data_IF_646187246196
#
_entry.id   IF_646187246196
#
_cell.length_a   1.000
_cell.length_b   1.000
_cell.length_c   1.000
_cell.angle_alpha   90.00
_cell.angle_beta   90.00
_cell.angle_gamma   90.00
#
_symmetry.space_group_name_H-M   'P 1'
#
loop_
_entity.id
_entity.type
_entity.pdbx_description
1 polymer ?
#
# COMPACT_ATOMS: atom_id res chain seq x y z
N UNK A 1 0.60 -26.27 -14.69
CA UNK A 1 -0.63 -25.81 -13.56
C UNK A 1 0.41 -25.60 -12.56
N UNK A 2 1.00 -23.90 -12.09
CA UNK A 2 1.72 -23.59 -11.42
C UNK A 2 1.55 -24.46 -10.11
N UNK A 3 2.29 -24.86 -9.13
CA UNK A 3 2.04 -25.62 -7.77
C UNK A 3 2.81 -24.14 -6.71
N UNK A 4 1.88 -23.54 -6.64
CA UNK A 4 2.19 -22.54 -4.98
C UNK A 4 1.81 -23.15 -3.95
N UNK A 5 3.25 -22.63 -2.98
CA UNK A 5 3.43 -23.26 -1.51
C UNK A 5 1.91 -22.01 -0.62
N UNK A 6 1.25 -22.86 0.07
CA UNK A 6 0.16 -21.70 1.25
C UNK A 6 0.62 -20.30 1.34
N UNK A 7 2.00 -20.68 2.04
CA UNK A 7 2.50 -19.18 2.26
C UNK A 7 2.28 -18.11 1.02
N UNK A 8 2.72 -18.84 -0.81
CA UNK A 8 2.59 -18.26 -1.68
C UNK A 8 1.09 -17.58 -2.18
N UNK A 9 0.06 -18.80 -1.62
CA UNK A 9 -1.73 -18.64 -1.93
C UNK A 9 -1.83 -17.05 -1.43
N UNK A 10 -1.38 -16.65 0.54
CA UNK A 10 -1.52 -15.87 1.12
C UNK A 10 -1.15 -14.72 0.64
N UNK A 11 0.08 -14.18 -0.04
CA UNK A 11 0.33 -13.00 0.09
C UNK A 11 0.07 -12.85 -1.54
N UNK A 12 -0.48 -13.86 -2.56
CA UNK A 12 -0.80 -13.67 -3.28
C UNK A 12 -2.53 -12.62 -3.44
N UNK A 13 -3.01 -13.67 -2.62
CA UNK A 13 -4.37 -12.94 -1.98
C UNK A 13 -4.34 -11.95 -1.97
N UNK A 14 -3.23 -11.40 -1.07
CA UNK A 14 -2.90 -9.97 -0.46
C UNK A 14 -2.98 -9.36 -1.56
N UNK A 15 -1.97 -9.26 -2.55
CA UNK A 15 -1.86 -8.46 -3.70
C UNK A 15 -3.02 -8.13 -4.54
N UNK A 16 -4.31 -9.05 -4.48
CA UNK A 16 -5.30 -9.01 -4.70
C UNK A 16 -6.04 -8.28 -4.56
N UNK A 17 -6.05 -8.42 -3.09
CA UNK A 17 -7.71 -7.46 -2.57
C UNK A 17 -6.97 -6.15 -2.07
N UNK A 18 -5.47 -6.12 -1.79
CA UNK A 18 -5.33 -4.89 -1.30
C UNK A 18 -5.86 -3.72 -1.90
N UNK A 19 -5.56 -3.61 -3.42
CA UNK A 19 -6.05 -2.31 -4.04
C UNK A 19 -7.78 -2.11 -4.02
N UNK A 20 -8.30 -3.79 -4.01
CA UNK A 20 -10.00 -3.46 -4.25
C UNK A 20 -10.25 -3.09 -2.78
N UNK A 21 -9.49 -3.28 -1.62
CA UNK A 21 -9.76 -2.97 -0.56
C UNK A 21 -9.59 -1.36 -0.28
N UNK A 22 -8.34 -0.68 -0.74
CA UNK A 22 -8.50 0.34 -0.86
C UNK A 22 -9.39 1.23 -1.59
N UNK A 23 -9.70 0.62 -2.81
CA UNK A 23 -10.60 1.25 -3.58
C UNK A 23 -12.32 1.58 -2.88
N UNK A 24 -12.55 0.32 -2.45
CA UNK A 24 -13.85 -0.02 -1.53
C UNK A 24 -14.10 1.05 -0.29
N UNK A 25 -13.00 1.63 0.18
CA UNK A 25 -12.48 2.36 1.18
C UNK A 25 -13.53 3.56 1.23
N UNK A 26 -13.15 4.34 -0.10
CA UNK A 26 -13.56 5.11 -0.63
C UNK A 26 -15.23 5.32 -0.32
N UNK A 27 -15.95 4.28 -0.11
CA UNK A 27 -17.36 4.07 -0.09
C UNK A 27 -17.76 4.30 1.71
N UNK A 28 -16.89 4.33 2.41
CA UNK A 28 -17.33 4.76 3.88
C UNK A 28 -17.91 6.31 4.02
N UNK A 29 -17.37 7.06 2.46
CA UNK A 29 -17.02 8.49 2.74
C UNK A 29 -18.78 8.88 2.07
N UNK A 30 -19.23 7.93 1.74
CA UNK A 30 -20.81 7.94 0.98
C UNK A 30 -20.86 7.81 -0.64
N UNK A 31 -19.71 8.00 -1.17
CA UNK A 31 -19.86 7.59 -2.42
C UNK A 31 -18.86 6.91 -2.96
N UNK A 32 -19.02 5.85 -2.94
CA UNK A 32 -18.46 4.67 -3.56
C UNK A 32 -17.50 4.61 -4.71
N UNK A 33 -16.73 3.78 -5.40
CA UNK A 33 -16.12 3.65 -6.54
C UNK A 33 -16.74 3.22 -7.40
N UNK A 34 -17.14 4.02 -8.87
CA UNK A 34 -17.44 3.55 -9.96
C UNK A 34 -17.26 2.10 -10.10
N UNK A 35 -18.52 1.12 -11.05
CA UNK A 35 -17.96 -0.02 -11.01
C UNK A 35 -17.48 -0.36 -11.97
N UNK A 36 -17.06 0.45 -13.34
CA UNK A 36 -16.07 0.05 -13.82
C UNK A 36 -14.69 0.29 -13.56
N UNK A 37 -14.24 1.02 -12.83
CA UNK A 37 -12.86 1.39 -12.01
C UNK A 37 -12.99 0.11 -11.36
N UNK A 38 -13.34 -0.35 -10.64
CA UNK A 38 -13.36 -1.75 -9.99
C UNK A 38 -13.12 -2.91 -10.66
N UNK A 39 -13.73 -2.92 -11.70
CA UNK A 39 -13.29 -3.55 -12.82
C UNK A 39 -12.31 -3.81 -13.36
N UNK A 40 -12.08 -2.81 -13.79
CA UNK A 40 -10.07 -2.44 -13.87
C UNK A 40 -9.21 -2.59 -12.99
N UNK A 41 -9.60 -2.18 -11.37
CA UNK A 41 -8.07 -2.50 -10.44
C UNK A 41 -8.61 -4.00 -10.42
N UNK A 42 -9.73 -4.52 -10.30
CA UNK A 42 -9.56 -6.12 -10.40
C UNK A 42 -8.78 -6.59 -10.70
N UNK A 43 -8.64 -6.77 -12.84
CA UNK A 43 -7.92 -7.04 -13.48
C UNK A 43 -6.62 -7.21 -13.40
N UNK A 44 -6.27 -5.42 -12.74
CA UNK A 44 -4.90 -5.27 -12.58
C UNK A 44 -4.46 -5.87 -11.47
N UNK A 45 -5.21 -6.25 -10.43
CA UNK A 45 -4.53 -6.58 -9.03
C UNK A 45 -4.64 -8.33 -9.38
N UNK A 46 -5.10 -8.75 -10.32
CA UNK A 46 -5.23 -9.98 -10.82
C UNK A 46 -4.11 -10.39 -11.46
N UNK A 47 -3.55 -9.58 -12.59
CA UNK A 47 -2.75 -9.80 -13.24
C UNK A 47 -1.07 -9.32 -12.18
N UNK A 48 -1.15 -8.41 -10.80
CA UNK A 48 0.10 -8.17 -10.43
C UNK A 48 -0.12 -9.31 -9.71
N UNK A 49 -0.85 -9.97 -8.98
CA UNK A 49 -1.16 -11.06 -8.00
C UNK A 49 -0.26 -12.06 -8.98
N UNK A 50 -0.56 -12.36 -10.47
CA UNK A 50 0.39 -13.39 -10.87
C UNK A 50 1.57 -13.09 -11.44
N UNK A 51 1.89 -11.97 -11.67
CA UNK A 51 3.05 -11.30 -11.91
C UNK A 51 3.24 -10.04 -11.37
N UNK A 52 4.24 -10.40 -10.17
CA UNK A 52 4.28 -9.22 -9.26
C UNK A 52 5.60 -8.49 -9.63
N UNK A 53 6.51 -8.35 -10.37
CA UNK A 53 7.19 -7.62 -11.45
C UNK A 53 6.70 -6.89 -12.22
N UNK A 54 5.15 -7.04 -12.37
CA UNK A 54 4.63 -6.34 -13.73
C UNK A 54 4.41 -4.83 -13.27
N UNK A 55 4.00 -4.08 -14.16
CA UNK A 55 3.76 -2.58 -14.31
C UNK A 55 2.28 -2.68 -13.39
N UNK A 56 1.35 -3.51 -13.90
CA UNK A 56 0.12 -3.87 -13.41
C UNK A 56 -0.07 -2.98 -12.34
N UNK A 57 0.39 -3.58 -10.83
CA UNK A 57 0.52 -2.98 -9.65
C UNK A 57 0.75 -1.70 -9.41
N UNK A 58 1.31 -0.95 -10.31
CA UNK A 58 1.98 0.68 -10.02
C UNK A 58 0.94 1.31 -10.87
N UNK A 59 0.64 0.60 -11.86
CA UNK A 59 -0.98 1.10 -12.50
C UNK A 59 -1.93 1.10 -11.63
N UNK A 60 -2.38 -0.27 -10.90
CA UNK A 60 -3.89 -0.11 -9.88
C UNK A 60 -3.20 0.86 -9.04
N UNK A 61 -2.53 1.13 -8.45
CA UNK A 61 -2.21 2.46 -6.84
C UNK A 61 -2.38 3.47 -7.74
N UNK A 62 -2.05 3.81 -9.09
CA UNK A 62 -1.90 5.26 -9.72
C UNK A 62 -3.31 5.46 -9.41
N UNK A 63 -4.31 4.41 -10.16
CA UNK A 63 -5.79 4.59 -10.37
C UNK A 63 -6.36 4.84 -8.96
N UNK A 64 -6.11 3.93 -7.91
CA UNK A 64 -6.92 3.71 -6.54
C UNK A 64 -6.20 5.52 -5.97
N UNK A 65 -5.12 6.20 -6.27
CA UNK A 65 -4.98 6.74 -5.74
C UNK A 65 -5.52 8.73 -6.88
N UNK A 66 -5.81 8.06 -7.89
CA UNK A 66 -6.47 8.80 -8.87
C UNK A 66 -7.81 9.17 -8.36
N UNK A 67 -8.59 8.42 -8.16
CA UNK A 67 -10.11 8.19 -7.56
C UNK A 67 -10.20 8.66 -6.25
N UNK A 68 -9.56 8.56 -5.16
CA UNK A 68 -8.96 9.52 -3.99
C UNK A 68 -9.22 10.79 -4.13
N UNK A 69 -8.39 11.33 -4.97
CA UNK A 69 -8.04 12.77 -5.48
C UNK A 69 -9.16 13.08 -6.11
N UNK A 70 -10.13 12.37 -7.09
CA UNK A 70 -11.02 13.46 -7.53
C UNK A 70 -12.29 12.94 -6.73
N UNK A 71 -12.32 12.21 -5.81
CA UNK A 71 -13.64 12.11 -4.77
C UNK A 71 -13.40 13.57 -4.10
N UNK A 72 -12.76 13.98 -4.10
CA UNK A 72 -12.75 15.12 -2.82
C UNK A 72 -12.60 15.04 -1.56
N UNK A 73 -12.73 13.67 -1.00
CA UNK A 73 -12.47 13.29 0.44
C UNK A 73 -11.55 14.34 0.98
N UNK A 74 -12.53 14.20 2.10
CA UNK A 74 -12.03 15.21 3.16
C UNK A 74 -10.77 14.55 4.11
N UNK A 75 -9.63 15.48 4.12
CA UNK A 75 -8.21 14.94 4.15
C UNK A 75 -8.01 14.42 5.62
N UNK A 76 -9.24 14.05 6.55
CA UNK A 76 -9.54 13.24 7.61
C UNK A 76 -10.07 11.94 8.18
N UNK A 77 -10.70 11.63 7.12
CA UNK A 77 -11.35 10.47 7.53
C UNK A 77 -10.35 9.22 7.15
N UNK A 78 -10.41 8.54 8.41
CA UNK A 78 -9.96 7.51 8.69
C UNK A 78 -9.85 6.24 7.82
N UNK A 79 -10.75 6.27 6.94
CA UNK A 79 -10.70 5.42 6.42
C UNK A 79 -9.08 5.29 4.97
N UNK A 80 -8.97 6.49 5.41
CA UNK A 80 -7.44 6.89 4.29
C UNK A 80 -6.99 6.43 4.72
N UNK A 81 -6.69 5.47 6.31
CA UNK A 81 -5.61 5.13 7.09
C UNK A 81 -5.83 3.56 6.30
N UNK A 82 -7.02 3.13 5.98
CA UNK A 82 -7.49 1.73 6.03
C UNK A 82 -7.11 1.11 4.63
N UNK A 83 -7.06 2.61 3.40
CA UNK A 83 -6.80 2.41 2.33
C UNK A 83 -5.57 2.41 2.05
N UNK A 84 -4.10 3.22 2.89
CA UNK A 84 -2.94 2.89 2.99
C UNK A 84 -2.65 1.75 3.31
N UNK A 85 -2.63 1.42 4.62
CA UNK A 85 -2.34 -0.06 5.45
C UNK A 85 -2.64 -0.92 4.16
N UNK A 86 -3.71 -1.02 3.45
CA UNK A 86 -4.54 -2.03 2.09
C UNK A 86 -3.24 -2.06 0.96
N UNK A 87 -2.54 -0.82 0.29
CA UNK A 87 -2.07 -0.80 -0.21
C UNK A 87 -0.57 -0.99 0.00
N UNK A 88 0.10 -0.88 0.96
CA UNK A 88 1.33 -1.21 1.87
C UNK A 88 1.36 -2.53 1.88
N UNK A 89 0.35 -3.38 2.79
CA UNK A 89 -0.02 -4.47 2.75
C UNK A 89 0.71 -5.03 1.34
N UNK A 90 -0.60 -4.53 0.07
CA UNK A 90 -0.04 -5.17 -1.31
C UNK A 90 0.67 -5.13 -1.94
N UNK A 91 1.97 -4.15 -1.20
CA UNK A 91 2.78 -3.82 -2.08
C UNK A 91 4.32 -4.95 -1.45
N UNK A 92 4.31 -5.02 0.16
CA UNK A 92 5.00 -5.78 0.20
C UNK A 92 4.60 -7.04 0.05
N UNK A 93 3.55 -7.61 0.19
CA UNK A 93 3.23 -9.29 -0.38
C UNK A 93 3.34 -9.09 -1.43
N UNK A 94 3.55 -8.55 -2.56
CA UNK A 94 4.25 -8.35 -3.97
C UNK A 94 5.73 -8.50 -3.75
N UNK A 95 6.28 -7.69 -3.04
CA UNK A 95 7.79 -7.87 -3.08
C UNK A 95 8.23 -9.49 -2.78
N UNK A 96 7.57 -9.88 -1.63
CA UNK A 96 7.65 -11.05 -1.01
C UNK A 96 7.55 -12.64 -2.23
N UNK A 97 6.34 -12.04 -2.98
CA UNK A 97 5.99 -13.14 -3.99
C UNK A 97 7.16 -13.32 -4.98
N UNK A 98 7.56 -12.01 -5.22
CA UNK A 98 8.85 -11.80 -6.09
C UNK A 98 10.11 -12.35 -5.75
N UNK A 99 10.10 -12.79 -4.60
CA UNK A 99 11.54 -12.96 -3.90
C UNK A 99 12.04 -14.27 -4.19
N UNK A 100 11.59 -15.40 -4.49
CA UNK A 100 11.51 -16.55 -5.18
C UNK A 100 11.09 -17.61 -5.90
N UNK A 101 11.65 -18.37 -6.41
CA UNK A 101 10.85 -19.22 -7.17
C UNK A 101 9.00 -20.23 -6.11
N UNK A 102 8.24 -20.12 -7.13
CA UNK A 102 6.46 -20.21 -6.69
C UNK A 102 6.51 -21.19 -5.84
N UNK A 103 7.43 -22.13 -5.96
CA UNK A 103 7.13 -23.56 -4.89
C UNK A 103 8.80 -23.76 -3.55
N UNK A 104 8.91 -22.89 -3.39
CA UNK A 104 9.66 -22.87 -2.60
C UNK A 104 9.43 -22.04 -1.50
N UNK A 105 9.15 -22.47 -0.08
CA UNK A 105 8.50 -21.82 1.10
C UNK A 105 9.19 -20.39 1.40
N UNK A 106 8.02 -19.50 1.59
CA UNK A 106 8.99 -17.88 2.76
C UNK A 106 9.58 -17.78 3.43
N UNK A 107 10.92 -17.61 3.43
CA UNK A 107 11.39 -17.58 4.58
C UNK A 107 11.24 -16.45 5.48
N UNK A 108 10.99 -16.13 6.88
CA UNK A 108 10.77 -16.12 7.74
C UNK A 108 11.41 -14.54 7.77
N UNK A 109 12.27 -14.64 8.07
CA UNK A 109 13.34 -13.52 8.53
C UNK A 109 13.26 -12.49 7.15
N UNK A 110 13.33 -13.00 6.16
CA UNK A 110 12.86 -12.10 5.30
C UNK A 110 11.52 -11.50 5.01
N UNK A 111 10.74 -12.05 5.59
CA UNK A 111 9.27 -11.86 5.86
C UNK A 111 9.10 -10.89 6.52
N UNK A 112 9.41 -10.97 7.92
CA UNK A 112 9.58 -10.31 9.65
C UNK A 112 10.30 -8.81 8.36
N UNK A 113 11.37 -9.01 8.11
CA UNK A 113 11.80 -7.99 7.38
C UNK A 113 11.31 -6.85 6.62
N UNK A 114 10.37 -7.25 5.51
CA UNK A 114 9.47 -6.70 4.80
C UNK A 114 8.51 -6.44 5.43
N UNK A 115 7.81 -7.09 6.49
CA UNK A 115 6.75 -6.29 7.43
C UNK A 115 7.41 -5.34 7.85
N UNK A 116 8.33 -5.57 8.91
CA UNK A 116 8.72 -4.37 9.51
C UNK A 116 9.11 -2.92 8.85
N UNK A 117 9.49 -3.06 7.54
CA UNK A 117 9.56 -2.05 6.69
C UNK A 117 8.57 -1.36 5.90
N UNK A 118 7.65 -2.49 6.27
CA UNK A 118 5.99 -2.18 5.63
C UNK A 118 5.82 -0.98 6.80
N UNK A 119 5.30 -1.50 7.83
CA UNK A 119 4.98 -1.19 9.45
C UNK A 119 5.65 0.55 9.53
N UNK A 120 6.95 0.72 8.86
CA UNK A 120 7.83 1.86 9.62
C UNK A 120 7.37 2.37 8.19
N UNK A 121 7.35 2.73 7.00
CA UNK A 121 6.35 3.10 5.98
C UNK A 121 4.94 3.51 6.59
N UNK A 122 4.04 2.82 7.05
CA UNK A 122 2.60 2.52 7.22
C UNK A 122 2.78 4.14 8.50
N UNK A 123 3.50 3.95 9.33
CA UNK A 123 3.76 4.98 9.91
C UNK A 123 3.63 6.33 9.58
N UNK A 124 4.17 6.99 8.41
CA UNK A 124 3.44 8.52 8.27
C UNK A 124 3.00 8.42 7.97
N UNK A 125 1.88 7.59 7.50
CA UNK A 125 0.16 7.10 7.07
C UNK A 125 -0.49 8.81 8.34
N UNK A 126 -0.32 7.48 9.53
CA UNK A 126 -1.37 8.53 10.60
C UNK A 126 -0.37 10.15 11.37
N UNK A 127 0.80 9.81 11.40
CA UNK A 127 1.49 11.01 11.14
C UNK A 127 0.90 12.02 10.78
N UNK A 128 0.68 11.94 9.16
CA UNK A 128 0.04 13.07 7.97
C UNK A 128 -0.94 12.99 8.41
N UNK A 129 -1.95 12.22 8.66
CA UNK A 129 -3.44 12.00 8.97
C UNK A 129 -3.57 13.39 10.42
N UNK A 130 -2.83 12.73 11.52
CA UNK A 130 -2.99 13.41 12.60
C UNK A 130 -2.53 15.24 12.28
N UNK A 131 -1.22 15.22 11.31
CA UNK A 131 -0.83 16.66 11.12
C UNK A 131 -2.01 17.33 10.39
N UNK A 132 -3.07 17.23 9.46
CA UNK A 132 -4.22 17.25 8.74
C UNK A 132 -5.55 17.90 9.44
N UNK A 133 -5.76 16.75 10.51
CA UNK A 133 -6.87 16.44 11.73
C UNK A 133 -6.11 18.26 12.32
N UNK A 134 -5.08 18.15 13.53
CA UNK A 134 -4.54 19.58 13.66
C UNK A 134 -4.58 21.00 13.23
N UNK A 135 -4.94 20.68 11.48
CA UNK A 135 -4.39 22.06 10.24
C UNK A 135 -5.98 21.64 10.13
N UNK A 136 -6.99 21.47 10.22
CA UNK A 136 -8.35 21.11 9.62
C UNK A 136 -8.81 22.94 9.32
N UNK A 137 -8.60 23.80 10.56
CA UNK A 137 -9.13 24.78 11.02
C UNK A 137 -8.61 26.11 9.92
N UNK A 138 -7.14 25.71 9.40
CA UNK A 138 -6.37 26.46 8.71
C UNK A 138 -6.96 27.37 7.45
N UNK A 139 -7.06 28.04 6.65
CA UNK A 139 -7.75 28.46 5.51
C UNK A 139 -6.49 27.96 4.66
N UNK A 140 -5.11 27.71 4.45
CA UNK A 140 -4.21 27.64 3.76
C UNK A 140 -3.47 26.66 4.36
N UNK A 141 -4.08 24.91 3.39
CA UNK A 141 -3.23 23.63 4.10
C UNK A 141 -1.71 23.72 3.05
N UNK A 142 -0.84 24.73 2.93
CA UNK A 142 0.30 24.34 1.74
C UNK A 142 1.31 23.74 2.75
N UNK A 143 1.24 23.78 3.87
CA UNK A 143 2.05 22.74 4.98
C UNK A 143 1.71 21.77 5.11
N UNK A 144 0.50 21.11 4.84
CA UNK A 144 0.41 19.75 4.88
C UNK A 144 0.72 18.90 3.82
N UNK A 145 0.99 19.41 2.58
CA UNK A 145 1.60 18.65 1.80
C UNK A 145 3.07 18.58 1.62
N UNK A 146 3.97 19.54 1.89
CA UNK A 146 4.83 19.68 2.34
C UNK A 146 5.62 18.96 3.52
N UNK A 147 5.07 18.66 4.83
CA UNK A 147 4.71 17.87 5.89
C UNK A 147 5.05 16.76 5.22
N UNK A 148 4.09 16.63 4.49
CA UNK A 148 3.35 14.83 4.07
C UNK A 148 4.92 13.81 3.16
N UNK A 149 5.28 15.16 2.28
CA UNK A 149 6.49 14.47 1.50
C UNK A 149 8.08 14.55 2.25
N UNK A 150 7.24 15.52 3.24
CA UNK A 150 8.98 15.02 4.06
C UNK A 150 8.83 13.92 5.47
N UNK A 151 7.62 13.83 5.92
CA UNK A 151 7.21 12.63 6.36
C UNK A 151 7.44 10.92 5.91
N UNK A 152 6.67 10.89 4.32
CA UNK A 152 6.88 9.98 3.45
C UNK A 152 8.56 9.33 3.19
N UNK A 153 9.19 10.86 2.77
CA UNK A 153 10.46 10.73 2.37
C UNK A 153 11.60 10.37 3.53
N UNK A 154 11.24 10.83 4.72
CA UNK A 154 11.52 10.23 6.06
C UNK A 154 11.65 9.05 6.81
N UNK A 155 10.30 8.50 6.58
CA UNK A 155 9.66 6.79 6.69
C UNK A 155 10.31 5.95 5.93
N UNK A 156 10.61 6.30 4.19
CA UNK A 156 11.67 5.85 3.29
C UNK A 156 12.99 5.35 3.51
N UNK A 157 13.49 6.73 4.07
CA UNK A 157 15.18 6.35 4.29
C UNK A 157 15.14 6.00 5.47
N UNK A 158 14.35 6.03 6.48
CA UNK A 158 14.49 5.01 7.73
C UNK A 158 14.11 3.41 6.93
N UNK A 159 13.34 3.07 6.08
CA UNK A 159 13.41 1.67 6.35
C UNK A 159 14.24 1.37 5.35
N UNK A 160 14.95 2.14 4.63
CA UNK A 160 16.42 1.62 3.63
C UNK A 160 17.19 1.80 4.80
N UNK A 161 17.67 2.30 6.00
CA UNK A 161 18.44 2.07 6.75
C UNK A 161 18.55 1.16 7.96
N UNK A 162 17.21 0.79 8.47
CA UNK A 162 16.88 0.18 9.64
C UNK A 162 17.50 -1.65 8.52
N UNK A 163 17.42 -1.95 7.02
CA UNK A 163 17.78 -3.37 6.58
C UNK A 163 19.59 -3.22 6.57
N UNK A 164 19.94 -1.91 6.66
CA UNK A 164 21.55 -2.26 6.76
C UNK A 164 22.36 -3.33 7.57
N UNK A 165 21.78 -2.90 8.83
CA UNK A 165 22.52 -3.13 9.97
C UNK A 165 22.67 -4.61 9.81
N UNK A 166 22.36 -5.52 9.35
CA UNK A 166 22.31 -7.33 9.00
C UNK A 166 22.98 -7.90 8.32
N UNK A 167 24.29 -7.16 8.01
CA UNK A 167 24.89 -8.31 7.01
C UNK A 167 25.95 -8.71 8.37
N UNK A 168 25.89 -10.13 8.21
CA UNK A 168 26.89 -11.28 8.53
C UNK A 168 28.34 -11.04 8.22
N UNK A 169 29.06 -10.66 8.82
CA UNK A 169 30.51 -11.09 8.72
C UNK A 169 31.19 -11.94 8.23
#
# INVERSE_FOLDING_TARGET
MRHWTPGQWVVRLVVLTGPLLALSAEGLQGDGPGWPLLVIVAALSAAFALYPESPAGSVAFVLVLASWWEGGAGLVDASALLAAAALIASHVAAVLAAYGPDDVPLDREVTLLWLVRGAAVFLAAPAVWLLADALSDQPEQAGVWVAGVVAATTAVLFAIVAGRDREPA
#
